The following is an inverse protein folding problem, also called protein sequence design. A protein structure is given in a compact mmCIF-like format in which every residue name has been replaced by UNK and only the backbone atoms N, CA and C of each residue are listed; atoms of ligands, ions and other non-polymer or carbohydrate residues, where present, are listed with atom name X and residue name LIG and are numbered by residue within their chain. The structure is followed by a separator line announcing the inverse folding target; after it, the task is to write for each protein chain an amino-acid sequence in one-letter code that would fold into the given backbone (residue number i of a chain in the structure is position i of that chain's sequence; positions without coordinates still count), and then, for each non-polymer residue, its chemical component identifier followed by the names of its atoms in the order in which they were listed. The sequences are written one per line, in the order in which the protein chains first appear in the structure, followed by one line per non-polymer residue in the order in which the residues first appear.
data_IF_205689533080
#
_entry.id   IF_205689533080
#
_cell.length_a   1.000
_cell.length_b   1.000
_cell.length_c   1.000
_cell.angle_alpha   90.00
_cell.angle_beta   90.00
_cell.angle_gamma   90.00
#
_symmetry.space_group_name_H-M   'P 1'
#
loop_
_entity.id
_entity.type
_entity.pdbx_description
1 polymer ?
#
# COMPACT_ATOMS: atom_id res chain seq x y z
N UNK A 1 3.60 -10.22 3.41
CA UNK A 1 4.64 -8.88 3.07
C UNK A 1 3.80 -8.26 1.99
N UNK A 2 3.77 -7.01 2.18
CA UNK A 2 3.45 -6.30 1.16
C UNK A 2 4.03 -4.48 1.21
N UNK A 3 3.67 -3.66 0.05
CA UNK A 3 4.39 -2.45 -0.25
C UNK A 3 3.68 -1.67 -1.19
N UNK A 4 4.66 -0.99 -1.83
CA UNK A 4 4.40 -0.44 -3.09
C UNK A 4 5.09 -1.32 -4.15
N UNK A 5 4.19 -1.72 -5.12
CA UNK A 5 4.61 -2.41 -6.21
C UNK A 5 6.04 -2.29 -7.16
N UNK A 6 7.41 -2.94 -7.14
CA UNK A 6 8.16 -2.34 -7.93
C UNK A 6 8.63 -3.32 -8.67
N UNK A 7 9.99 -2.94 -9.53
CA UNK A 7 10.92 -3.86 -10.41
C UNK A 7 12.05 -4.09 -9.56
N UNK A 8 13.06 -4.69 -9.76
CA UNK A 8 14.22 -5.16 -9.21
C UNK A 8 14.99 -3.77 -8.91
N UNK A 9 14.96 -2.75 -9.94
CA UNK A 9 15.44 -1.44 -10.01
C UNK A 9 14.36 -0.72 -8.97
N UNK A 10 13.79 -0.86 -8.24
CA UNK A 10 12.74 -0.03 -7.81
C UNK A 10 11.84 0.69 -8.57
N UNK A 11 11.31 0.37 -9.61
CA UNK A 11 10.47 1.29 -10.64
C UNK A 11 9.20 0.77 -10.43
N UNK A 12 8.32 1.94 -10.18
CA UNK A 12 6.96 1.93 -9.62
C UNK A 12 6.10 2.07 -10.92
N UNK A 13 4.90 1.48 -11.10
CA UNK A 13 3.76 2.51 -12.14
C UNK A 13 3.90 3.75 -12.57
N UNK A 14 4.51 4.56 -11.54
CA UNK A 14 4.33 6.11 -11.73
C UNK A 14 5.68 6.25 -12.22
N UNK A 15 5.82 7.26 -13.05
CA UNK A 15 6.98 7.93 -13.88
C UNK A 15 8.05 8.58 -12.97
N UNK A 16 8.93 8.35 -12.78
CA UNK A 16 10.16 8.89 -12.24
C UNK A 16 10.17 8.85 -10.96
N UNK A 17 8.72 7.50 -9.80
CA UNK A 17 8.78 7.71 -8.66
C UNK A 17 9.26 6.32 -8.62
N UNK A 18 10.37 5.93 -7.37
CA UNK A 18 10.75 4.91 -6.79
C UNK A 18 10.85 4.05 -5.70
N UNK A 19 11.13 2.97 -5.31
CA UNK A 19 10.50 2.66 -3.88
C UNK A 19 11.20 1.47 -3.53
N UNK A 20 12.05 1.20 -2.83
CA UNK A 20 13.28 0.61 -2.32
C UNK A 20 13.02 -0.03 -0.43
N UNK A 21 13.58 -1.23 -0.39
CA UNK A 21 13.58 -1.30 0.92
C UNK A 21 12.51 -2.11 1.43
N UNK A 22 12.52 -1.70 2.56
CA UNK A 22 10.68 -1.44 2.97
C UNK A 22 9.23 -1.45 2.70
N UNK A 23 9.55 -0.22 2.10
CA UNK A 23 8.95 0.63 1.74
C UNK A 23 8.48 -0.79 -0.27
N UNK A 24 9.21 -0.92 -0.58
CA UNK A 24 8.73 -1.98 -1.60
C UNK A 24 8.25 -3.32 -1.67
N UNK A 25 7.33 -3.31 -2.71
CA UNK A 25 7.11 -5.01 -2.90
C UNK A 25 7.36 -5.34 -4.19
N UNK A 26 8.67 -6.30 -3.87
CA UNK A 26 9.53 -6.98 -5.15
C UNK A 26 8.87 -8.23 -5.52
N UNK A 27 8.16 -8.75 -4.47
CA UNK A 27 8.01 -10.20 -4.30
C UNK A 27 9.01 -11.42 -3.79
N UNK A 28 10.30 -11.20 -3.31
CA UNK A 28 11.10 -11.44 -2.93
C UNK A 28 11.49 -12.37 -1.44
N UNK A 29 10.54 -11.97 -0.81
CA UNK A 29 10.06 -12.63 0.57
C UNK A 29 9.06 -13.29 0.37
N UNK A 30 8.53 -13.51 -0.70
CA UNK A 30 7.13 -14.72 -1.05
C UNK A 30 5.89 -13.98 0.14
N UNK A 31 5.72 -14.89 1.39
CA UNK A 31 4.36 -14.73 1.96
C UNK A 31 4.96 -14.85 3.50
N UNK A 32 6.32 -14.72 3.41
CA UNK A 32 7.08 -14.33 4.75
C UNK A 32 8.39 -14.09 4.56
N UNK A 33 8.77 -12.72 5.24
CA UNK A 33 10.07 -12.17 5.34
C UNK A 33 11.05 -12.80 6.27
N UNK A 34 12.18 -13.15 5.95
CA UNK A 34 12.89 -13.72 6.47
C UNK A 34 13.80 -12.33 7.33
N UNK A 35 13.91 -12.09 8.40
CA UNK A 35 14.44 -11.00 9.10
C UNK A 35 15.93 -10.95 8.53
N UNK A 36 16.83 -11.56 8.30
CA UNK A 36 18.41 -11.42 7.52
C UNK A 36 18.43 -10.85 6.20
N UNK A 37 17.19 -11.22 5.49
CA UNK A 37 16.98 -10.72 4.24
C UNK A 37 16.70 -9.41 3.63
N UNK A 38 16.12 -8.71 4.01
CA UNK A 38 15.30 -7.21 4.13
C UNK A 38 16.53 -6.04 4.11
N UNK A 39 17.57 -6.49 5.37
CA UNK A 39 18.97 -5.82 4.91
C UNK A 39 19.30 -5.83 3.17
N UNK A 40 19.80 -7.23 3.44
CA UNK A 40 19.94 -7.52 1.62
C UNK A 40 19.78 -6.86 0.20
N UNK A 41 18.38 -6.85 0.64
CA UNK A 41 17.46 -6.63 -0.62
C UNK A 41 17.02 -4.75 -0.45
N UNK A 42 17.10 -4.38 0.44
CA UNK A 42 17.83 -2.87 0.69
C UNK A 42 18.70 -2.24 0.09
N UNK A 43 19.87 -3.28 0.34
CA UNK A 43 21.24 -2.90 -0.36
C UNK A 43 21.12 -3.03 -1.33
N UNK A 44 21.06 -4.37 -2.07
CA UNK A 44 20.88 -4.42 -3.43
C UNK A 44 20.25 -3.61 -4.48
N UNK A 45 18.99 -3.33 -3.78
CA UNK A 45 18.18 -2.47 -4.65
C UNK A 45 18.66 -1.02 -4.43
N UNK A 46 19.14 -0.28 -3.74
CA UNK A 46 19.81 0.63 -3.56
C UNK A 46 21.07 0.81 -4.34
N UNK A 47 21.69 -0.13 -4.61
CA UNK A 47 23.04 -0.23 -5.04
C UNK A 47 22.27 0.08 -6.91
N UNK A 48 21.39 -0.97 -7.02
CA UNK A 48 20.24 -0.99 -8.88
C UNK A 48 20.25 0.36 -9.07
N UNK A 49 18.88 0.89 -8.02
CA UNK A 49 18.74 2.33 -8.35
C UNK A 49 19.70 3.13 -8.68
N UNK A 50 20.74 2.67 -7.73
CA UNK A 50 22.09 4.16 -7.97
C UNK A 50 22.53 4.14 -8.98
N UNK A 51 23.04 3.07 -9.75
CA UNK A 51 23.06 2.54 -10.98
C UNK A 51 21.96 3.39 -12.02
N UNK A 52 21.47 2.57 -12.15
CA UNK A 52 20.37 3.16 -12.89
C UNK A 52 19.92 4.99 -12.82
N UNK A 53 20.30 5.54 -11.46
CA UNK A 53 19.84 7.11 -12.08
C UNK A 53 21.18 7.84 -12.41
N UNK A 54 22.33 7.15 -12.24
CA UNK A 54 23.50 8.00 -12.53
C UNK A 54 23.50 7.72 -14.56
N UNK A 55 22.56 6.68 -14.99
CA UNK A 55 22.60 6.62 -16.49
C UNK A 55 21.80 7.40 -16.79
N UNK A 56 20.32 8.31 -16.27
CA UNK A 56 19.28 8.82 -16.29
C UNK A 56 20.04 10.59 -16.61
N UNK A 57 19.93 11.20 -17.61
CA UNK A 57 20.36 12.06 -18.11
C UNK A 57 19.77 13.07 -17.10
N UNK A 58 20.98 14.05 -16.78
CA UNK A 58 20.25 15.12 -15.87
C UNK A 58 19.50 16.15 -16.93
N UNK A 59 18.03 15.85 -16.74
CA UNK A 59 17.42 16.86 -17.19
C UNK A 59 17.21 18.17 -16.54
N UNK A 60 17.05 19.17 -17.28
CA UNK A 60 17.07 20.74 -16.04
C UNK A 60 15.87 20.58 -15.68
N UNK A 61 15.46 20.45 -14.43
CA UNK A 61 14.76 20.18 -13.57
C UNK A 61 14.22 21.74 -13.64
N UNK A 62 12.80 22.21 -14.90
CA UNK A 62 12.21 23.54 -14.97
C UNK A 62 11.57 22.91 -13.26
N UNK A 63 12.12 24.48 -12.43
CA UNK A 63 11.35 24.22 -11.43
C UNK A 63 9.98 24.41 -11.91
N UNK A 64 9.17 23.01 -11.48
CA UNK A 64 8.27 23.48 -11.39
C UNK A 64 7.21 24.14 -10.01
N UNK A 65 6.73 25.93 -10.02
CA UNK A 65 6.57 26.38 -9.26
C UNK A 65 4.83 25.71 -9.27
N UNK A 66 5.09 24.81 -8.43
CA UNK A 66 2.95 24.24 -8.01
C UNK A 66 2.76 25.97 -7.85
N UNK A 67 2.37 26.64 -9.14
CA UNK A 67 0.75 27.92 -8.46
C UNK A 67 0.00 27.40 -7.51
N UNK A 68 -0.15 27.35 -6.40
CA UNK A 68 -1.20 26.93 -5.55
C UNK A 68 -2.32 27.98 -6.13
N UNK A 69 -2.98 27.18 -6.62
CA UNK A 69 -4.52 27.06 -6.95
C UNK A 69 -4.97 27.14 -5.39
N UNK A 70 -5.14 28.12 -4.49
CA UNK A 70 -6.01 28.29 -3.65
C UNK A 70 -7.41 27.23 -4.05
N UNK A 71 -7.27 26.10 -3.76
CA UNK A 71 -8.58 25.08 -3.59
C UNK A 71 -9.03 25.20 -2.15
N UNK A 72 -10.31 25.66 -2.45
CA UNK A 72 -11.43 26.05 -1.14
C UNK A 72 -11.20 24.70 -0.86
N UNK A 73 -10.42 24.45 0.22
CA UNK A 73 -10.42 23.18 1.16
C UNK A 73 -11.20 23.00 1.94
N UNK A 74 -12.84 22.54 1.23
CA UNK A 74 -14.07 22.44 2.32
C UNK A 74 -13.93 20.94 3.06
N UNK A 75 -13.23 20.18 2.43
CA UNK A 75 -13.25 18.66 2.87
C UNK A 75 -12.53 18.91 4.35
N UNK A 76 -12.92 18.42 5.31
CA UNK A 76 -12.18 18.21 6.76
C UNK A 76 -12.62 16.78 6.86
N UNK A 77 -11.93 16.18 6.30
CA UNK A 77 -12.22 14.54 6.66
C UNK A 77 -11.97 14.17 8.05
N UNK A 78 -13.35 13.42 8.84
CA UNK A 78 -12.58 13.18 10.17
C UNK A 78 -11.89 11.73 10.34
N UNK A 79 -10.89 12.08 10.43
CA UNK A 79 -9.63 11.17 11.02
C UNK A 79 -10.05 10.03 12.35
N UNK A 80 -9.85 8.82 12.71
CA UNK A 80 -9.85 8.50 13.95
C UNK A 80 -8.78 8.51 14.26
N UNK A 81 -8.71 8.24 15.91
CA UNK A 81 -7.63 8.77 16.72
C UNK A 81 -6.69 7.69 16.62
N UNK A 82 -5.92 7.87 16.44
CA UNK A 82 -4.35 7.03 16.18
C UNK A 82 -4.36 5.64 17.17
N UNK A 83 -4.62 6.01 18.66
CA UNK A 83 -4.57 5.09 19.31
C UNK A 83 -6.15 3.63 19.23
N UNK A 84 -7.25 4.56 18.81
CA UNK A 84 -7.81 4.14 18.42
C UNK A 84 -8.34 2.68 17.02
N UNK A 85 -7.12 3.60 16.20
CA UNK A 85 -6.82 2.76 14.92
C UNK A 85 -5.98 1.85 15.03
N UNK A 86 -5.08 1.74 16.06
CA UNK A 86 -3.76 0.86 15.96
C UNK A 86 -4.66 -0.47 17.13
N UNK A 87 -4.92 0.22 18.24
CA UNK A 87 -6.27 -1.20 19.08
C UNK A 87 -7.03 -1.91 18.17
N UNK A 88 -8.02 -1.30 17.25
CA UNK A 88 -8.86 -1.79 16.09
C UNK A 88 -7.93 -3.02 15.48
N UNK A 89 -6.93 -2.59 14.57
CA UNK A 89 -6.09 -3.41 13.80
C UNK A 89 -5.36 -4.02 14.58
N UNK A 90 -4.87 -3.99 15.64
CA UNK A 90 -4.25 -5.86 16.81
C UNK A 90 -5.40 -6.27 16.79
N UNK A 91 -6.94 -5.90 17.05
CA UNK A 91 -7.77 -6.91 17.69
C UNK A 91 -8.15 -7.67 16.46
N UNK A 92 -8.83 -6.84 14.98
CA UNK A 92 -9.37 -7.68 14.20
C UNK A 92 -8.54 -8.05 12.97
N UNK A 93 -7.36 -7.26 12.35
CA UNK A 93 -6.77 -7.41 11.73
C UNK A 93 -4.89 -8.06 12.07
N UNK A 94 -4.72 -8.46 13.34
CA UNK A 94 -3.73 -8.83 14.00
C UNK A 94 -3.18 -9.80 13.69
N UNK A 95 -2.76 -11.20 14.74
CA UNK A 95 -2.04 -12.19 14.15
C UNK A 95 -2.69 -13.21 13.70
N UNK A 96 -4.14 -13.32 13.93
CA UNK A 96 -5.37 -14.55 14.25
C UNK A 96 -6.90 -13.76 13.25
N UNK A 97 -6.95 -13.66 12.02
CA UNK A 97 -7.85 -13.46 11.57
C UNK A 97 -8.78 -14.23 11.08
N UNK A 98 -9.85 -13.51 10.79
CA UNK A 98 -11.07 -14.52 10.35
C UNK A 98 -12.25 -13.46 9.90
N UNK A 99 -13.03 -14.26 8.20
CA UNK A 99 -14.06 -13.14 7.97
C UNK A 99 -14.84 -11.72 8.85
N UNK A 100 -15.72 -12.61 9.85
CA UNK A 100 -16.20 -11.60 10.75
C UNK A 100 -15.45 -10.51 11.33
N UNK A 101 -14.28 -10.26 11.73
CA UNK A 101 -13.08 -9.69 12.79
C UNK A 101 -13.13 -8.10 11.43
N UNK A 102 -12.24 -9.06 10.28
CA UNK A 102 -11.45 -8.33 9.14
C UNK A 102 -12.95 -7.18 8.27
N UNK A 103 -14.33 -7.80 8.28
CA UNK A 103 -15.46 -6.98 7.82
C UNK A 103 -16.27 -6.29 8.59
N UNK A 104 -16.00 -6.28 9.91
CA UNK A 104 -16.54 -5.20 11.11
C UNK A 104 -15.17 -4.35 11.08
N UNK A 105 -14.13 -4.53 10.71
CA UNK A 105 -13.10 -3.70 10.61
C UNK A 105 -12.90 -2.67 9.78
N UNK A 106 -13.27 -3.37 8.13
CA UNK A 106 -13.79 -2.98 7.33
C UNK A 106 -14.33 -2.10 7.18
N UNK A 107 -15.58 -2.38 7.56
CA UNK A 107 -16.94 -1.18 7.73
C UNK A 107 -16.53 -0.36 8.69
N UNK A 108 -15.95 -0.28 9.94
CA UNK A 108 -15.81 0.51 10.89
C UNK A 108 -14.72 1.67 10.15
N UNK A 109 -13.74 1.17 8.85
CA UNK A 109 -12.69 2.34 8.45
C UNK A 109 -13.99 2.98 6.93
N UNK A 110 -14.30 2.62 6.84
CA UNK A 110 -15.34 2.74 5.00
C UNK A 110 -16.00 4.16 6.04
N UNK A 111 -16.62 4.27 7.34
CA UNK A 111 -17.23 5.66 7.92
C UNK A 111 -16.01 6.35 7.77
N UNK A 112 -15.29 6.42 7.76
CA UNK A 112 -14.13 7.48 7.11
C UNK A 112 -13.79 8.08 6.10
N UNK A 113 -15.13 7.74 5.22
CA UNK A 113 -14.68 8.42 3.78
C UNK A 113 -14.03 7.93 2.92
N UNK A 114 -13.24 6.68 3.09
CA UNK A 114 -12.00 6.20 2.24
C UNK A 114 -11.99 6.36 0.76
N UNK A 115 -12.98 6.27 0.29
CA UNK A 115 -13.10 6.84 -1.08
C UNK A 115 -12.66 8.09 -1.33
N UNK A 116 -13.60 8.74 -0.47
CA UNK A 116 -12.65 10.48 -0.70
C UNK A 116 -11.08 10.62 -0.31
N UNK A 117 -10.96 9.56 0.73
CA UNK A 117 -9.54 10.02 1.46
C UNK A 117 -8.14 9.69 -0.16
N UNK A 118 -8.42 8.96 -1.01
CA UNK A 118 -7.45 8.84 -1.79
C UNK A 118 -7.22 10.51 -2.58
N UNK A 119 -8.88 11.09 -2.77
CA UNK A 119 -8.23 12.23 -3.55
C UNK A 119 -7.98 13.22 -2.28
N UNK A 120 -8.07 13.01 -1.38
CA UNK A 120 -7.20 13.82 -0.19
C UNK A 120 -6.07 15.24 -0.64
N UNK A 121 -6.07 16.55 -0.44
CA UNK A 121 -5.06 17.34 -1.06
C UNK A 121 -4.41 17.25 0.47
N UNK A 122 -3.36 16.85 -0.08
CA UNK A 122 -2.39 16.50 1.40
C UNK A 122 -1.70 18.35 1.74
N UNK A 123 -1.70 19.00 0.96
CA UNK A 123 -1.56 20.42 0.92
C UNK A 123 -2.03 21.53 1.93
N UNK A 124 -1.40 22.38 2.47
CA UNK A 124 -1.85 22.80 3.97
C UNK A 124 -2.04 22.21 5.35
N UNK A 125 -1.87 20.62 5.37
CA UNK A 125 -2.29 19.88 6.10
C UNK A 125 -0.74 19.63 7.07
N UNK A 126 -1.32 20.03 8.78
CA UNK A 126 -0.58 19.30 9.65
C UNK A 126 0.01 18.01 9.25
N UNK A 127 1.61 17.94 9.58
CA UNK A 127 1.86 16.58 9.69
C UNK A 127 0.98 15.62 10.29
N UNK A 128 0.49 15.74 11.20
CA UNK A 128 -0.19 14.52 12.46
C UNK A 128 -1.36 14.14 11.67
N UNK A 129 -2.21 15.09 11.05
CA UNK A 129 -3.40 14.72 9.52
C UNK A 129 -2.81 13.90 8.46
N UNK A 130 -1.59 14.26 7.89
CA UNK A 130 -1.11 13.46 7.25
C UNK A 130 -0.89 11.64 7.50
N UNK A 131 -0.21 11.86 8.70
CA UNK A 131 0.08 10.41 9.29
C UNK A 131 -1.02 9.78 9.22
N UNK A 132 -2.14 10.17 10.07
CA UNK A 132 -3.94 9.48 9.89
C UNK A 132 -4.29 9.12 8.93
N UNK A 133 -4.08 10.52 8.32
CA UNK A 133 -4.59 9.35 6.60
C UNK A 133 -3.84 8.41 6.10
N UNK A 134 -2.11 8.46 6.23
CA UNK A 134 -1.68 7.25 5.49
C UNK A 134 -2.16 6.50 6.36
N UNK A 135 -2.08 6.38 8.12
CA UNK A 135 -2.30 5.20 8.67
C UNK A 135 -3.82 4.38 8.13
N UNK A 136 -4.58 5.58 8.18
CA UNK A 136 -6.36 4.76 7.81
C UNK A 136 -6.17 4.63 6.59
N UNK A 137 -5.87 4.46 5.04
CA UNK A 137 -5.49 4.43 3.87
C UNK A 137 -4.50 2.69 3.98
N UNK A 138 -3.86 2.85 4.33
CA UNK A 138 -2.98 1.56 4.84
C UNK A 138 -3.77 0.55 5.58
N UNK A 139 -4.67 0.94 6.95
CA UNK A 139 -5.05 0.13 7.45
C UNK A 139 -6.24 -0.53 6.64
N UNK A 140 -7.08 0.51 5.97
CA UNK A 140 -8.09 -0.38 5.12
C UNK A 140 -7.33 -1.47 3.68
N UNK A 141 -6.09 -1.20 3.35
CA UNK A 141 -5.47 -1.80 1.84
C UNK A 141 -5.25 -3.38 2.81
N UNK A 142 -4.68 -3.53 4.21
CA UNK A 142 -3.79 -4.45 4.67
C UNK A 142 -5.34 -5.26 4.77
N UNK A 143 -6.63 -4.59 5.51
CA UNK A 143 -8.02 -5.57 5.51
C UNK A 143 -8.20 -5.73 4.52
N UNK A 144 -8.61 -5.43 3.95
CA UNK A 144 -9.23 -5.41 2.36
C UNK A 144 -8.31 -6.72 1.81
N UNK A 145 -7.22 -6.56 1.73
CA UNK A 145 -6.09 -7.71 0.90
C UNK A 145 -6.27 -9.04 2.32
N UNK A 146 -6.17 -8.42 3.30
CA UNK A 146 -6.63 -9.59 4.35
C UNK A 146 -7.96 -10.35 4.21
N UNK A 147 -8.94 -9.59 3.76
CA UNK A 147 -10.52 -10.28 3.52
C UNK A 147 -10.13 -11.01 1.94
N UNK A 148 -9.52 -10.24 1.24
CA UNK A 148 -9.97 -10.65 -0.15
C UNK A 148 -9.04 -12.66 -0.01
N UNK A 149 -7.62 -12.41 0.13
CA UNK A 149 -6.95 -13.77 0.15
C UNK A 149 -7.54 -15.10 1.39
N UNK A 150 -8.32 -15.95 1.14
CA UNK A 150 -8.77 -16.74 1.60
C UNK A 150 -8.00 -18.05 1.73
N UNK A 151 -7.20 -17.88 2.57
CA UNK A 151 -5.93 -18.93 2.88
C UNK A 151 -4.78 -18.95 4.04
N UNK A 152 -4.68 -19.56 4.88
CA UNK A 152 -3.19 -19.51 5.44
C UNK A 152 -2.10 -19.45 4.63
N UNK A 153 -0.67 -18.98 4.94
CA UNK A 153 0.37 -18.39 4.09
C UNK A 153 1.16 -18.10 4.88
N UNK A 154 2.68 -18.01 5.16
CA UNK A 154 3.78 -17.51 5.97
C UNK A 154 2.94 -16.93 7.30
N UNK A 155 3.01 -15.44 7.02
CA UNK A 155 2.85 -14.61 8.33
C UNK A 155 0.98 -13.93 8.20
N UNK A 156 0.46 -14.64 6.82
CA UNK A 156 -0.97 -14.46 7.06
C UNK A 156 -1.78 -15.69 7.43
N UNK A 157 -2.35 -15.28 8.47
CA UNK A 157 -3.50 -16.39 9.25
C UNK A 157 -4.96 -16.38 9.23
N UNK A 158 -5.60 -17.13 8.68
CA UNK A 158 -7.24 -16.75 8.52
C UNK A 158 -7.42 -18.71 9.20
N UNK A 159 -8.15 -18.19 10.44
CA UNK A 159 -8.88 -19.43 11.30
C UNK A 159 -9.88 -19.86 10.42
N UNK A 160 -10.44 -19.18 9.94
CA UNK A 160 -11.80 -19.71 8.35
C UNK A 160 -11.38 -20.44 7.55
N UNK A 161 -9.93 -20.18 7.03
CA UNK A 161 -9.32 -20.60 5.88
C UNK A 161 -7.77 -21.17 6.54
N UNK A 162 -7.77 -22.12 7.37
CA UNK A 162 -6.52 -22.34 7.93
C UNK A 162 -5.51 -23.24 7.63
N UNK A 163 -5.70 -23.78 5.75
CA UNK A 163 -5.21 -24.30 5.25
C UNK A 163 -4.28 -23.57 4.15
N UNK A 164 -3.10 -23.77 2.80
CA UNK A 164 -3.15 -23.65 2.18
C UNK A 164 -4.01 -23.62 0.92
N UNK A 165 -4.15 -22.78 0.04
CA UNK A 165 -4.62 -23.22 -1.14
C UNK A 165 -4.28 -22.70 -2.60
N UNK A 166 -3.99 -24.12 -3.20
CA UNK A 166 -3.10 -23.86 -4.63
C UNK A 166 -3.37 -22.57 -5.72
N UNK A 167 -4.73 -22.04 -5.34
CA UNK A 167 -5.30 -20.96 -6.65
C UNK A 167 -4.61 -20.20 -6.15
N UNK A 168 -4.12 -19.55 -4.91
CA UNK A 168 -2.92 -18.48 -4.15
C UNK A 168 -1.57 -18.43 -4.48
N UNK A 169 -0.97 -19.56 -4.76
CA UNK A 169 0.22 -19.97 -5.11
C UNK A 169 0.27 -18.67 -6.21
N UNK A 170 1.69 -17.97 -5.65
CA UNK A 170 2.14 -17.18 -6.85
C UNK A 170 1.19 -15.95 -6.64
N UNK A 171 0.61 -15.86 -5.99
CA UNK A 171 -0.68 -14.45 -6.46
C UNK A 171 -0.56 -13.41 -5.69
N UNK A 172 -0.38 -12.33 -5.71
CA UNK A 172 -0.81 -11.27 -4.40
C UNK A 172 -2.17 -10.59 -4.85
N UNK A 173 -2.71 -9.86 -3.74
CA UNK A 173 -3.35 -8.87 -4.22
C UNK A 173 -2.87 -7.47 -4.43
N UNK A 174 -3.43 -6.76 -5.08
CA UNK A 174 -2.83 -5.38 -5.73
C UNK A 174 -3.97 -4.28 -5.43
N UNK A 175 -4.09 -3.46 -5.38
CA UNK A 175 -4.82 -2.22 -5.36
C UNK A 175 -4.00 -1.01 -6.49
N UNK A 176 -4.74 -0.98 -7.27
CA UNK A 176 -4.64 0.21 -8.67
C UNK A 176 -5.16 1.35 -8.69
N UNK A 177 -4.86 2.57 -8.59
CA UNK A 177 -5.53 3.31 -8.87
C UNK A 177 -5.74 3.83 -10.91
N UNK A 178 -6.70 4.22 -11.01
CA UNK A 178 -6.87 4.46 -12.31
C UNK A 178 -6.83 5.61 -12.77
N UNK A 179 -5.81 6.54 -13.01
CA UNK A 179 -5.78 8.03 -13.00
C UNK A 179 -6.84 8.17 -14.81
N UNK A 180 -8.29 8.73 -14.73
CA UNK A 180 -8.49 8.78 -15.88
C UNK A 180 -8.76 10.05 -15.49
N UNK A 181 -8.82 10.69 -17.17
CA UNK A 181 -8.29 12.49 -16.74
C UNK A 181 -9.81 12.83 -17.00
N UNK A 182 -10.75 12.24 -16.89
CA UNK A 182 -12.64 12.59 -16.57
C UNK A 182 -13.12 12.79 -15.83
N UNK A 183 -12.71 11.50 -14.88
CA UNK A 183 -13.53 11.58 -13.40
C UNK A 183 -12.44 11.47 -12.76
N UNK A 184 -12.34 11.94 -11.31
CA UNK A 184 -11.22 11.73 -9.94
C UNK A 184 -11.68 10.71 -9.13
N UNK A 185 -13.18 9.80 -9.28
CA UNK A 185 -14.09 9.09 -8.50
C UNK A 185 -14.22 7.90 -8.61
N UNK A 186 -13.45 7.68 -9.48
CA UNK A 186 -13.91 6.11 -10.18
C UNK A 186 -12.87 4.67 -9.84
N UNK A 187 -13.64 4.14 -8.85
CA UNK A 187 -12.97 2.39 -8.63
C UNK A 187 -11.37 2.09 -8.32
N UNK A 188 -11.05 2.17 -7.43
CA UNK A 188 -9.94 0.86 -6.96
C UNK A 188 -10.37 -0.45 -7.73
N UNK A 189 -9.31 -0.65 -8.36
CA UNK A 189 -9.72 -1.69 -9.37
C UNK A 189 -8.51 -2.87 -8.32
N UNK A 190 -9.46 -3.89 -7.99
CA UNK A 190 -8.35 -5.03 -6.70
C UNK A 190 -8.53 -5.88 -8.08
N UNK A 191 -6.81 -6.26 -8.34
CA UNK A 191 -6.35 -7.14 -9.18
C UNK A 191 -5.57 -7.99 -8.58
N UNK A 192 -5.99 -9.09 -8.35
CA UNK A 192 -5.38 -10.61 -8.72
C UNK A 192 -4.05 -10.61 -9.79
N UNK A 193 -3.17 -10.85 -9.54
CA UNK A 193 -1.94 -10.27 -10.17
C UNK A 193 -1.21 -11.59 -9.71
N UNK A 194 -1.17 -12.68 -10.98
CA UNK A 194 -0.13 -13.39 -10.83
C UNK A 194 1.45 -12.67 -11.03
N UNK A 195 2.33 -12.48 -9.91
CA UNK A 195 3.54 -12.13 -9.69
C UNK A 195 4.51 -13.56 -10.05
N UNK A 196 5.36 -12.85 -11.29
CA UNK A 196 6.20 -13.75 -11.59
C UNK A 196 7.38 -13.77 -10.66
N UNK A 197 7.28 -14.48 -9.60
CA UNK A 197 8.58 -14.57 -8.61
C UNK A 197 9.68 -15.59 -9.44
N UNK A 198 10.68 -14.62 -9.80
CA UNK A 198 11.86 -15.53 -10.22
C UNK A 198 12.52 -15.77 -9.08
N UNK A 199 13.09 -17.72 -9.13
CA UNK A 199 14.06 -17.68 -8.28
C UNK A 199 15.23 -17.82 -8.44
#
# INVERSE_FOLDING_TARGET
MGGIDTDLFGRTSVNNLYAIGEAACTGFHGANRLASNSLLEGLYMGNNLANLLREIPKSKVKGFILEREESDNTLHPIFPEKEELQHRMMANVGIVRNEINLQNQLQWLERFGISDCFNLPLENRSIEEVEKYFMLVTSWLITRSALERKESRGGHFRSDYPEENDEWLKKKVSFKRELTKEKPNESIEIAQTIGSVLY
#
